data_IF_596988264489
#
_entry.id   IF_596988264489
#
_cell.length_a   1.000
_cell.length_b   1.000
_cell.length_c   1.000
_cell.angle_alpha   90.00
_cell.angle_beta   90.00
_cell.angle_gamma   90.00
#
_symmetry.space_group_name_H-M   'P 1'
#
loop_
_entity.id
_entity.type
_entity.pdbx_description
1 polymer ?
#
# COMPACT_ATOMS: atom_id res chain seq x y z
N UNK A 1 19.18 -9.69 5.04
CA UNK A 1 17.71 -9.80 4.71
C UNK A 1 16.79 -9.44 6.13
N UNK A 2 16.80 -9.85 7.45
CA UNK A 2 16.03 -9.45 7.90
C UNK A 2 15.83 -7.72 8.29
N UNK A 3 17.05 -7.09 8.37
CA UNK A 3 16.72 -5.48 8.06
C UNK A 3 16.08 -5.28 6.99
N UNK A 4 16.24 -6.00 5.88
CA UNK A 4 15.33 -5.14 4.62
C UNK A 4 13.60 -5.44 4.77
N UNK A 5 13.44 -6.69 4.89
CA UNK A 5 12.15 -7.23 5.55
C UNK A 5 11.55 -6.26 7.01
N UNK A 6 12.45 -5.62 7.75
CA UNK A 6 12.47 -4.64 8.64
C UNK A 6 11.76 -3.15 8.03
N UNK A 7 12.07 -2.92 6.92
CA UNK A 7 12.27 -1.67 6.47
C UNK A 7 13.38 -0.81 7.20
N UNK A 8 14.45 -1.52 7.29
CA UNK A 8 15.53 -0.90 8.39
C UNK A 8 16.80 -0.66 7.34
N UNK A 9 16.36 0.10 5.82
CA UNK A 9 17.53 0.01 4.98
C UNK A 9 18.66 0.92 5.05
N UNK A 10 18.90 1.86 6.29
CA UNK A 10 20.36 1.94 6.27
C UNK A 10 21.22 0.43 7.09
N UNK A 11 20.27 -0.10 8.20
CA UNK A 11 21.24 -1.67 8.53
C UNK A 11 21.15 -2.34 7.47
N UNK A 12 20.41 -2.96 7.15
CA UNK A 12 20.34 -3.46 6.21
C UNK A 12 21.40 -3.35 5.04
N UNK A 13 21.65 -2.27 4.06
CA UNK A 13 22.73 -1.71 3.37
C UNK A 13 24.06 -1.87 4.20
N UNK A 14 24.46 -1.69 5.60
CA UNK A 14 25.49 -1.72 6.58
C UNK A 14 25.72 -3.54 6.28
N UNK A 15 24.54 -4.65 6.27
CA UNK A 15 24.75 -5.67 6.36
C UNK A 15 25.30 -6.78 5.15
N UNK A 16 24.41 -5.89 4.23
CA UNK A 16 24.85 -6.71 2.87
C UNK A 16 26.34 -5.84 1.94
N UNK A 17 26.90 -4.92 2.65
CA UNK A 17 27.62 -4.45 2.27
C UNK A 17 28.71 -5.27 3.04
N UNK A 18 28.88 -5.56 4.68
CA UNK A 18 29.58 -6.65 5.17
C UNK A 18 29.90 -7.84 4.63
N UNK A 19 28.43 -8.37 4.33
CA UNK A 19 28.34 -9.75 3.34
C UNK A 19 29.19 -9.46 2.49
N UNK A 20 29.46 -9.24 1.50
CA UNK A 20 29.88 -8.52 -0.21
C UNK A 20 32.01 -8.44 0.53
N UNK A 21 31.71 -7.47 1.47
CA UNK A 21 33.67 -8.09 2.21
C UNK A 21 34.22 -9.04 2.40
N UNK A 22 33.39 -10.07 2.98
CA UNK A 22 33.80 -11.20 3.33
C UNK A 22 33.25 -12.42 2.35
N UNK A 23 32.59 -11.90 1.20
CA UNK A 23 32.62 -12.59 -0.19
C UNK A 23 31.39 -13.77 0.40
N UNK A 24 30.45 -13.14 0.99
CA UNK A 24 29.18 -13.80 0.95
C UNK A 24 28.13 -12.63 0.79
N UNK A 25 28.02 -13.19 -0.93
CA UNK A 25 27.04 -12.43 -1.51
C UNK A 25 26.15 -13.54 -2.39
N UNK A 26 25.05 -13.22 -2.46
CA UNK A 26 23.94 -13.59 -3.62
C UNK A 26 24.20 -13.17 -4.88
N UNK A 27 22.95 -13.73 -5.36
CA UNK A 27 22.64 -13.49 -7.10
C UNK A 27 22.14 -11.76 -7.21
N UNK A 28 21.50 -11.25 -6.06
CA UNK A 28 20.59 -10.00 -5.93
C UNK A 28 21.22 -9.80 -5.30
N UNK A 29 22.42 -9.52 -4.79
CA UNK A 29 22.84 -8.61 -3.68
C UNK A 29 22.87 -7.08 -4.26
N UNK A 30 23.37 -7.13 -5.07
CA UNK A 30 24.06 -5.94 -6.19
C UNK A 30 22.68 -5.36 -6.33
N UNK A 31 21.54 -6.10 -6.34
CA UNK A 31 20.05 -5.36 -7.05
C UNK A 31 19.29 -4.94 -5.64
N UNK A 32 19.54 -5.31 -4.80
CA UNK A 32 18.68 -5.49 -3.44
C UNK A 32 19.56 -3.89 -2.93
N UNK A 33 21.29 -3.78 -2.99
CA UNK A 33 21.57 -2.59 -2.55
C UNK A 33 21.57 -1.45 -3.73
N UNK A 34 20.87 -1.67 -4.85
CA UNK A 34 20.54 -0.73 -5.87
C UNK A 34 19.01 -0.01 -5.72
N UNK A 35 18.11 -0.77 -4.89
CA UNK A 35 16.93 -0.40 -4.73
C UNK A 35 16.72 0.09 -3.06
N UNK A 36 17.85 -0.19 -2.11
CA UNK A 36 17.77 -0.01 -0.60
C UNK A 36 18.80 1.66 -1.24
N UNK A 37 19.40 1.46 -2.07
CA UNK A 37 20.35 3.25 -2.16
C UNK A 37 19.43 3.83 -2.55
N UNK A 38 18.24 3.81 -3.82
CA UNK A 38 17.08 4.72 -3.96
C UNK A 38 16.48 5.23 -3.24
N UNK A 39 16.55 4.06 -2.39
CA UNK A 39 14.93 4.55 -1.27
C UNK A 39 15.99 5.61 0.47
N UNK A 40 16.99 5.35 -0.06
CA UNK A 40 17.84 7.02 0.75
C UNK A 40 18.05 7.77 -0.09
N UNK A 41 17.78 8.23 -1.38
CA UNK A 41 18.24 8.94 -2.24
C UNK A 41 19.73 8.83 -2.67
N UNK A 42 20.58 7.96 -2.34
CA UNK A 42 21.84 7.56 -2.48
C UNK A 42 21.75 7.50 -4.22
N UNK A 43 21.35 7.86 -5.31
CA UNK A 43 20.90 7.77 -6.31
C UNK A 43 22.27 7.65 -7.30
N UNK A 44 23.27 7.82 -7.25
CA UNK A 44 24.57 7.90 -7.78
C UNK A 44 25.02 6.05 -7.33
N UNK A 45 25.17 6.11 -6.35
CA UNK A 45 25.36 4.44 -5.70
C UNK A 45 24.38 3.38 -5.88
N UNK A 46 23.63 4.08 -5.76
CA UNK A 46 21.71 3.09 -6.87
C UNK A 46 22.30 2.23 -8.18
N UNK A 47 22.62 3.70 -9.10
CA UNK A 47 23.41 3.45 -10.09
C UNK A 47 24.22 1.98 -10.56
N UNK A 48 25.49 3.10 -9.64
CA UNK A 48 26.35 2.12 -9.94
C UNK A 48 26.08 0.44 -9.09
N UNK A 49 25.10 0.10 -8.17
CA UNK A 49 25.31 -1.29 -7.88
C UNK A 49 23.97 -1.78 -8.80
N UNK A 50 23.25 -1.48 -9.46
CA UNK A 50 22.09 -1.35 -10.40
C UNK A 50 23.02 -1.93 -12.05
N UNK A 51 23.89 -1.19 -12.31
CA UNK A 51 25.20 -1.63 -13.60
C UNK A 51 25.67 -2.65 -13.38
N UNK A 52 26.19 -2.92 -12.18
CA UNK A 52 26.97 -3.82 -11.52
C UNK A 52 26.15 -5.15 -11.48
N UNK A 53 25.28 -5.23 -11.12
CA UNK A 53 23.91 -6.24 -11.58
C UNK A 53 23.84 -6.82 -12.62
N UNK A 54 23.55 -5.46 -13.82
CA UNK A 54 22.97 -5.56 -14.89
C UNK A 54 24.32 -6.43 -15.97
N UNK A 55 25.43 -6.00 -15.23
CA UNK A 55 26.80 -6.98 -16.14
C UNK A 55 26.36 -8.39 -15.92
N UNK A 56 25.76 -8.95 -15.35
CA UNK A 56 25.80 -10.39 -15.22
C UNK A 56 23.83 -10.72 -15.57
N UNK A 57 23.15 -10.20 -15.95
CA UNK A 57 21.65 -10.20 -15.88
C UNK A 57 21.54 -9.10 -16.72
N UNK A 58 21.51 -8.68 -17.93
CA UNK A 58 21.71 -7.47 -18.58
C UNK A 58 19.94 -6.96 -19.10
N UNK A 59 19.24 -8.35 -18.84
CA UNK A 59 17.90 -8.24 -19.18
C UNK A 59 16.93 -8.48 -18.27
N UNK A 60 17.22 -8.03 -17.34
CA UNK A 60 16.40 -7.82 -15.80
C UNK A 60 15.91 -6.38 -15.72
N UNK A 61 14.27 -6.59 -16.43
CA UNK A 61 13.63 -5.44 -17.06
C UNK A 61 13.65 -4.24 -15.09
N UNK A 62 13.35 -5.02 -13.91
CA UNK A 62 13.67 -4.41 -12.70
C UNK A 62 14.87 -3.43 -12.45
N UNK A 63 15.61 -3.91 -12.80
CA UNK A 63 16.97 -3.43 -12.69
C UNK A 63 17.37 -2.37 -13.79
N UNK A 64 16.76 -2.75 -14.85
CA UNK A 64 16.99 -1.61 -16.25
C UNK A 64 16.21 -0.31 -15.59
N UNK A 65 15.06 -0.32 -15.50
CA UNK A 65 14.13 0.05 -14.28
C UNK A 65 14.81 1.16 -13.68
N UNK A 66 15.26 0.78 -12.36
CA UNK A 66 16.28 1.03 -10.91
C UNK A 66 16.73 1.72 -11.86
N UNK A 67 18.06 1.55 -12.57
CA UNK A 67 19.28 2.42 -13.12
C UNK A 67 18.37 3.45 -14.05
N UNK A 68 17.37 3.33 -14.90
CA UNK A 68 17.09 4.63 -15.81
C UNK A 68 16.63 5.46 -14.52
N UNK A 69 15.78 5.31 -13.66
CA UNK A 69 14.90 6.15 -12.22
C UNK A 69 16.11 6.71 -11.70
N UNK A 70 17.28 6.01 -11.23
CA UNK A 70 18.53 6.34 -10.27
C UNK A 70 19.24 7.53 -11.03
N UNK A 71 19.44 7.67 -12.23
CA UNK A 71 19.49 8.73 -13.03
C UNK A 71 18.84 9.52 -13.49
N UNK A 72 17.57 9.56 -13.38
CA UNK A 72 16.32 10.50 -13.79
C UNK A 72 16.43 11.31 -12.30
N UNK A 73 15.85 10.72 -11.16
CA UNK A 73 15.66 10.84 -9.55
C UNK A 73 16.00 12.35 -9.68
N UNK A 74 17.48 12.69 -9.64
CA UNK A 74 18.34 14.07 -9.44
C UNK A 74 17.40 15.35 -10.10
N UNK A 75 17.33 15.04 -11.63
CA UNK A 75 16.46 15.89 -11.92
C UNK A 75 15.11 16.52 -11.91
N UNK A 76 14.28 14.81 -11.84
CA UNK A 76 12.72 15.25 -11.08
C UNK A 76 12.64 15.53 -10.20
N UNK A 77 13.09 15.37 -8.96
CA UNK A 77 12.90 16.25 -7.71
C UNK A 77 13.24 17.67 -8.12
N UNK A 78 14.15 18.59 -9.15
CA UNK A 78 14.37 19.97 -9.60
C UNK A 78 13.27 20.21 -10.02
N UNK A 79 12.21 19.56 -11.08
CA UNK A 79 11.30 20.00 -11.72
C UNK A 79 10.14 20.78 -10.53
N UNK A 80 9.44 19.95 -9.59
CA UNK A 80 9.21 20.81 -8.64
C UNK A 80 7.70 20.86 -9.18
N UNK A 81 6.94 21.03 -8.16
CA UNK A 81 5.30 21.25 -8.71
C UNK A 81 4.38 22.38 -7.88
N UNK A 82 3.07 22.58 -8.28
CA UNK A 82 1.99 23.52 -7.16
C UNK A 82 1.90 22.81 -5.61
N UNK A 83 2.38 21.36 -5.57
CA UNK A 83 2.01 20.67 -4.64
C UNK A 83 2.90 21.06 -3.16
N UNK A 84 2.23 20.74 -2.17
CA UNK A 84 2.63 21.60 -0.96
C UNK A 84 2.36 20.04 0.56
N UNK A 85 3.39 19.25 0.71
CA UNK A 85 3.66 18.34 1.87
C UNK A 85 3.51 18.81 3.33
N UNK A 86 2.87 18.57 3.93
CA UNK A 86 2.92 18.85 5.22
C UNK A 86 2.79 17.67 6.28
N UNK A 87 3.75 17.07 7.69
CA UNK A 87 3.03 16.40 7.94
C UNK A 87 1.90 17.26 9.43
N UNK A 88 0.78 16.15 9.36
CA UNK A 88 -0.08 16.36 10.54
C UNK A 88 0.25 15.49 11.76
N UNK A 89 0.87 16.07 12.95
CA UNK A 89 0.59 15.64 13.98
C UNK A 89 -0.05 15.11 14.98
N UNK A 90 -1.32 15.87 14.59
CA UNK A 90 -2.58 15.21 15.61
C UNK A 90 -2.42 13.35 15.03
N UNK A 91 -2.26 12.83 13.81
CA UNK A 91 -2.84 11.60 13.58
C UNK A 91 -1.42 10.72 13.90
N UNK A 92 0.22 11.68 13.92
CA UNK A 92 1.20 11.02 14.27
C UNK A 92 1.22 10.19 15.25
N UNK A 93 1.30 9.03 15.17
CA UNK A 93 2.22 8.10 16.36
C UNK A 93 3.48 8.27 16.52
N UNK A 94 3.92 7.92 18.14
CA UNK A 94 5.50 7.32 17.62
C UNK A 94 6.22 5.69 17.20
N UNK A 95 4.54 5.10 15.94
CA UNK A 95 4.60 4.18 15.61
C UNK A 95 4.03 4.32 14.25
N UNK A 96 4.06 3.36 13.61
CA UNK A 96 3.55 3.42 11.63
C UNK A 96 2.18 4.01 11.77
N UNK A 97 1.71 4.72 10.72
CA UNK A 97 -0.01 5.58 11.13
C UNK A 97 -0.14 5.55 9.18
N UNK A 98 -0.79 5.28 8.48
CA UNK A 98 -0.68 4.79 7.22
C UNK A 98 -2.46 4.23 6.95
N UNK A 99 -2.60 4.25 5.73
CA UNK A 99 -3.98 4.29 4.86
C UNK A 99 -5.03 4.99 5.33
N UNK A 100 -4.93 6.16 4.98
CA UNK A 100 -6.51 7.17 5.21
C UNK A 100 -7.32 6.87 4.44
N UNK A 101 -8.54 6.71 5.18
CA UNK A 101 -9.69 7.02 4.28
C UNK A 101 -10.44 8.24 4.94
N UNK A 102 -10.69 9.04 4.30
CA UNK A 102 -11.65 10.22 4.44
C UNK A 102 -13.26 9.34 4.19
N UNK A 103 -13.99 9.30 4.84
CA UNK A 103 -15.62 9.44 5.01
C UNK A 103 -16.35 10.03 5.33
N UNK A 104 -17.57 9.74 4.91
CA UNK A 104 -19.13 10.31 5.84
C UNK A 104 -18.90 12.00 4.95
N UNK A 105 -20.32 12.60 5.60
CA UNK A 105 -20.66 13.87 4.90
C UNK A 105 -19.36 14.80 5.10
N UNK A 106 -19.28 15.79 3.62
CA UNK A 106 -18.29 16.65 3.61
C UNK A 106 -16.89 16.08 4.52
N UNK A 107 -16.70 14.85 4.06
CA UNK A 107 -14.78 14.44 5.01
C UNK A 107 -14.91 14.50 6.30
N UNK A 108 -15.80 14.52 7.23
CA UNK A 108 -15.88 14.36 8.80
C UNK A 108 -15.43 13.60 9.18
N UNK A 109 -14.86 12.05 8.55
CA UNK A 109 -14.29 11.21 9.71
C UNK A 109 -13.26 10.92 8.55
N UNK A 110 -12.09 10.88 9.13
CA UNK A 110 -10.56 10.15 8.89
C UNK A 110 -10.33 9.07 9.73
N UNK A 111 -10.48 7.94 8.69
CA UNK A 111 -10.23 6.31 9.08
C UNK A 111 -8.53 6.10 8.37
N UNK A 112 -8.21 5.49 9.86
CA UNK A 112 -6.65 5.31 9.33
C UNK A 112 -6.15 3.76 9.99
N UNK A 113 -5.05 3.35 9.90
CA UNK A 113 -4.23 2.11 10.57
C UNK A 113 -3.22 2.81 10.91
N UNK A 114 -3.46 2.18 12.48
CA UNK A 114 -1.89 2.41 13.23
C UNK A 114 -1.98 1.19 14.16
N UNK A 115 -0.48 1.27 14.37
CA UNK A 115 0.10 0.59 15.45
C UNK A 115 0.57 1.01 16.74
N UNK A 116 0.12 2.30 17.13
CA UNK A 116 -0.15 2.99 18.31
C UNK A 116 -0.11 1.86 19.28
N UNK A 117 0.67 2.83 20.16
CA UNK A 117 0.17 2.06 21.57
C UNK A 117 -1.12 1.77 22.11
N UNK A 118 -2.10 2.53 22.00
CA UNK A 118 -3.78 1.93 22.14
C UNK A 118 -4.45 0.79 21.35
N UNK A 119 -3.96 0.48 20.44
CA UNK A 119 -3.93 -0.28 19.56
C UNK A 119 -4.79 -2.09 20.25
N UNK A 120 -4.98 -2.60 19.96
CA UNK A 120 -5.54 -3.87 20.82
C UNK A 120 -4.62 -4.77 20.88
N UNK A 121 -5.07 -5.80 21.87
CA UNK A 121 -3.75 -6.75 22.38
C UNK A 121 -2.94 -6.16 23.09
N UNK A 122 -1.54 -7.14 23.70
CA UNK A 122 -0.42 -6.99 24.44
C UNK A 122 0.78 -7.66 24.06
N UNK A 123 0.37 -8.71 23.05
CA UNK A 123 1.53 -9.20 21.94
C UNK A 123 1.91 -8.10 21.33
N UNK A 124 3.51 -8.20 21.05
CA UNK A 124 4.14 -7.28 20.45
C UNK A 124 4.88 -8.74 19.21
N UNK A 125 4.69 -8.48 18.59
CA UNK A 125 5.36 -9.11 17.08
C UNK A 125 7.24 -9.19 17.56
N UNK A 126 7.15 -10.56 17.24
CA UNK A 126 8.46 -11.08 17.56
C UNK A 126 9.26 -10.65 16.20
N UNK A 127 8.54 -10.14 15.43
CA UNK A 127 8.82 -10.02 13.67
C UNK A 127 9.20 -8.26 14.00
N UNK A 128 8.54 -7.77 14.11
CA UNK A 128 8.04 -6.65 14.04
C UNK A 128 8.69 -5.32 15.84
N UNK A 129 8.53 -6.39 16.16
CA UNK A 129 8.72 -5.17 17.48
C UNK A 129 7.58 -4.17 17.75
N UNK A 130 6.15 -4.31 17.12
CA UNK A 130 5.20 -3.26 17.13
C UNK A 130 3.96 -4.69 17.45
N UNK A 131 3.16 -3.76 18.43
CA UNK A 131 1.79 -4.21 18.56
C UNK A 131 0.92 -4.78 16.83
N UNK A 132 -0.18 -5.31 17.45
CA UNK A 132 -0.92 -6.06 16.02
C UNK A 132 -1.50 -4.08 15.26
N UNK A 133 -1.72 -3.97 14.20
CA UNK A 133 -2.27 -3.09 13.74
C UNK A 133 -3.91 -2.76 14.14
N UNK A 134 -4.19 -1.47 14.31
CA UNK A 134 -5.89 -1.24 14.11
C UNK A 134 -6.02 -0.12 13.86
N UNK A 135 -7.35 -0.53 13.30
CA UNK A 135 -8.00 0.80 12.44
C UNK A 135 -8.58 1.71 13.73
N UNK A 136 -8.23 3.22 13.10
CA UNK A 136 -8.52 4.48 13.86
C UNK A 136 -9.51 5.18 13.27
N UNK A 137 -10.44 5.67 14.10
CA UNK A 137 -10.78 7.16 13.16
C UNK A 137 -11.02 8.69 14.83
N UNK A 138 -10.38 9.66 13.35
CA UNK A 138 -10.78 11.17 13.78
C UNK A 138 -11.69 12.02 12.89
N UNK A 139 -12.90 12.17 14.04
CA UNK A 139 -13.84 13.29 13.91
C UNK A 139 -13.83 14.92 13.77
N UNK A 140 -14.46 15.34 12.79
CA UNK A 140 -13.98 17.07 12.79
C UNK A 140 -15.26 17.42 14.08
N UNK A 141 -14.80 18.39 15.07
CA UNK A 141 -16.12 19.03 15.34
C UNK A 141 -17.02 19.94 14.73
N UNK A 142 -18.22 20.69 15.32
CA UNK A 142 -18.80 21.77 14.74
C UNK A 142 -18.52 22.87 14.29
N UNK A 143 -17.26 22.57 14.42
CA UNK A 143 -16.18 23.90 14.03
C UNK A 143 -15.30 23.61 12.91
N UNK A 144 -15.13 22.32 12.54
CA UNK A 144 -14.59 21.55 11.32
C UNK A 144 -13.22 21.31 11.73
N UNK A 145 -13.04 21.14 12.95
CA UNK A 145 -11.59 20.73 13.64
C UNK A 145 -11.33 19.62 14.02
N UNK A 146 -10.40 18.98 13.55
CA UNK A 146 -9.96 17.35 13.92
C UNK A 146 -9.89 16.94 15.25
N UNK A 147 -10.48 16.36 16.06
CA UNK A 147 -10.57 15.66 17.61
C UNK A 147 -9.09 14.67 17.18
N UNK A 148 -8.91 14.06 18.37
CA UNK A 148 -7.91 13.25 18.51
C UNK A 148 -8.52 11.98 18.46
N UNK A 149 -7.56 11.09 17.71
CA UNK A 149 -7.95 9.28 16.86
C UNK A 149 -8.55 8.59 17.98
N UNK A 150 -9.03 8.28 18.16
CA UNK A 150 -9.95 6.84 19.13
C UNK A 150 -9.59 5.49 18.15
N UNK A 151 -9.71 4.70 18.91
CA UNK A 151 -10.09 3.12 18.30
C UNK A 151 -11.47 2.96 17.78
N UNK A 152 -11.80 2.54 16.53
CA UNK A 152 -13.02 2.02 16.05
C UNK A 152 -13.99 1.21 16.52
N UNK A 153 -15.32 2.10 17.15
CA UNK A 153 -16.27 1.68 17.89
C UNK A 153 -16.75 -0.03 17.48
N UNK A 154 -17.02 -0.92 18.37
CA UNK A 154 -17.77 -2.30 18.27
C UNK A 154 -16.23 -3.47 17.98
N UNK A 155 -16.52 -4.45 17.27
CA UNK A 155 -15.79 -5.42 17.14
C UNK A 155 -14.96 -5.82 15.79
N UNK A 156 -14.44 -4.12 15.74
CA UNK A 156 -13.89 -4.10 14.40
C UNK A 156 -12.09 -4.54 14.65
N UNK A 157 -11.86 -4.28 15.24
CA UNK A 157 -10.06 -4.75 15.52
C UNK A 157 -10.22 -5.45 17.26
N UNK A 158 -9.49 -6.88 16.50
CA UNK A 158 -9.13 -7.94 16.81
C UNK A 158 -7.44 -8.44 17.42
N UNK A 159 -7.21 -9.46 17.95
CA UNK A 159 -5.74 -9.38 18.04
C UNK A 159 -4.75 -9.71 16.84
N UNK A 160 -5.88 -10.09 15.68
CA UNK A 160 -5.36 -9.77 14.87
C UNK A 160 -4.96 -8.56 13.86
N UNK A 161 -3.82 -8.78 12.66
CA UNK A 161 -3.86 -6.91 12.39
C UNK A 161 -5.12 -6.62 11.28
N UNK A 162 -5.40 -5.11 11.88
CA UNK A 162 -6.71 -4.72 10.59
C UNK A 162 -5.96 -3.16 10.27
N UNK A 163 -6.26 -3.71 8.88
CA UNK A 163 -5.94 -2.27 7.92
C UNK A 163 -6.20 -2.01 6.94
N UNK A 164 -6.33 -0.94 6.17
CA UNK A 164 -6.25 -0.48 5.03
C UNK A 164 -7.89 -0.93 4.62
N UNK A 165 -9.26 0.18 4.85
CA UNK A 165 -10.30 0.08 4.54
C UNK A 165 -11.22 0.85 3.93
N UNK A 166 -12.17 0.72 3.62
CA UNK A 166 -13.32 1.56 2.64
C UNK A 166 -14.52 1.28 2.62
N UNK A 167 -15.54 2.01 2.29
CA UNK A 167 -17.19 1.98 3.01
C UNK A 167 -17.90 1.36 1.73
N UNK A 168 -19.02 1.11 1.73
CA UNK A 168 -19.95 0.96 0.90
C UNK A 168 -20.55 3.00 1.33
N UNK A 169 -21.34 3.01 0.09
CA UNK A 169 -21.83 4.10 -0.69
C UNK A 169 -23.00 4.65 0.68
N UNK A 170 -23.57 4.23 0.69
CA UNK A 170 -24.71 4.26 2.10
C UNK A 170 -24.21 3.77 3.74
N UNK A 171 -22.55 3.55 3.95
CA UNK A 171 -21.75 3.63 5.12
C UNK A 171 -22.55 2.15 6.02
N UNK A 172 -23.35 1.60 5.38
CA UNK A 172 -23.45 -0.01 6.39
C UNK A 172 -22.71 -0.94 6.32
N UNK A 173 -21.43 -0.48 5.04
CA UNK A 173 -20.43 -1.76 5.29
C UNK A 173 -18.88 -1.39 5.21
N UNK A 174 -17.94 -1.95 5.80
CA UNK A 174 -16.79 -1.56 5.96
C UNK A 174 -16.13 -2.70 5.41
N UNK A 175 -14.85 -2.19 4.27
CA UNK A 175 -14.37 -3.60 3.88
C UNK A 175 -13.03 -3.57 4.54
N UNK A 176 -12.31 -3.97 4.54
CA UNK A 176 -10.99 -4.06 5.65
C UNK A 176 -10.14 -4.99 5.50
N UNK A 177 -9.45 -5.03 5.41
CA UNK A 177 -7.90 -5.93 5.45
C UNK A 177 -7.61 -6.62 6.74
N UNK A 178 -7.56 -7.51 6.60
CA UNK A 178 -7.39 -8.24 8.11
C UNK A 178 -6.17 -9.81 7.91
N UNK A 179 -5.31 -9.91 8.63
CA UNK A 179 -4.16 -10.54 8.60
C UNK A 179 -4.15 -11.40 10.04
N UNK A 180 -5.02 -12.71 9.99
CA UNK A 180 -5.43 -14.02 10.71
C UNK A 180 -4.20 -14.65 11.08
N UNK A 181 -3.84 -14.58 12.47
CA UNK A 181 -3.00 -15.72 12.80
C UNK A 181 -3.50 -17.20 12.96
N UNK A 182 -2.30 -18.09 11.82
CA UNK A 182 -3.06 -19.24 11.51
C UNK A 182 -1.11 -19.81 12.00
N UNK A 183 -1.42 -21.02 12.70
CA UNK A 183 -0.46 -21.63 13.19
C UNK A 183 0.21 -22.71 12.21
N UNK A 184 -0.30 -22.79 11.28
CA UNK A 184 -0.34 -24.00 10.45
C UNK A 184 0.44 -23.35 9.18
N UNK A 185 -0.43 -21.96 8.48
CA UNK A 185 0.24 -21.45 6.99
C UNK A 185 0.56 -19.65 7.61
N UNK A 186 1.30 -19.26 6.73
CA UNK A 186 1.77 -18.33 6.41
C UNK A 186 0.93 -17.28 6.90
N UNK A 187 1.35 -16.24 7.06
CA UNK A 187 -0.20 -15.19 7.90
C UNK A 187 -0.08 -14.50 6.51
N UNK A 188 -1.14 -14.45 5.76
CA UNK A 188 -1.98 -13.78 4.90
C UNK A 188 -3.14 -12.93 4.85
N UNK A 189 -3.00 -12.02 3.99
CA UNK A 189 -4.05 -10.52 4.20
C UNK A 189 -5.23 -11.45 3.09
N UNK A 190 -6.46 -10.81 4.45
CA UNK A 190 -7.52 -11.29 3.59
C UNK A 190 -8.88 -9.88 3.85
N UNK A 191 -9.28 -9.80 2.90
CA UNK A 191 -10.81 -9.09 2.98
C UNK A 191 -11.72 -9.51 3.42
N UNK A 192 -11.76 -8.36 4.78
CA UNK A 192 -13.46 -9.21 5.11
C UNK A 192 -14.52 -7.94 5.21
N UNK A 193 -15.26 -8.50 5.63
CA UNK A 193 -16.88 -7.11 5.96
C UNK A 193 -16.97 -7.05 7.31
N UNK A 194 -17.09 -5.81 7.80
CA UNK A 194 -17.78 -5.34 9.15
C UNK A 194 -19.33 -5.14 8.45
N UNK A 195 -20.26 -5.05 9.11
CA UNK A 195 -21.25 -4.32 8.65
C UNK A 195 -21.82 -3.50 10.39
N UNK A 196 -22.34 -2.15 9.91
CA UNK A 196 -22.81 -1.25 10.71
C UNK A 196 -24.01 -1.81 11.58
N UNK A 197 -24.31 -1.67 12.57
CA UNK A 197 -24.96 -2.16 13.76
C UNK A 197 -25.39 -0.89 14.64
N UNK A 198 -26.47 0.01 14.60
CA UNK A 198 -26.23 1.09 15.22
C UNK A 198 -25.25 2.40 15.10
N UNK A 199 -24.59 2.77 15.93
CA UNK A 199 -23.51 3.38 16.16
C UNK A 199 -22.06 2.82 16.33
N UNK A 200 -21.87 1.47 15.99
CA UNK A 200 -20.99 0.86 15.95
C UNK A 200 -20.64 -0.12 15.30
N UNK A 201 -19.55 -0.74 14.50
CA UNK A 201 -19.55 -1.92 13.92
C UNK A 201 -19.20 -3.46 14.36
N UNK A 202 -20.08 -3.92 13.69
CA UNK A 202 -20.29 -5.99 13.99
C UNK A 202 -19.10 -6.23 13.57
N UNK A 203 -18.71 -7.47 14.26
CA UNK A 203 -17.53 -8.27 14.16
C UNK A 203 -17.66 -9.11 12.66
N UNK A 204 -16.24 -8.58 11.90
CA UNK A 204 -16.23 -8.75 10.85
C UNK A 204 -16.00 -10.23 10.43
N UNK A 205 -16.40 -10.64 9.14
CA UNK A 205 -16.34 -11.73 8.29
C UNK A 205 -15.84 -11.80 6.97
N UNK A 206 -14.95 -13.34 6.61
CA UNK A 206 -14.21 -13.05 5.58
C UNK A 206 -14.96 -12.65 4.44
N UNK A 207 -14.82 -12.22 3.22
CA UNK A 207 -15.42 -11.98 1.93
C UNK A 207 -14.59 -13.16 1.34
N UNK A 208 -15.11 -14.48 0.73
CA UNK A 208 -15.00 -14.81 -0.15
C UNK A 208 -14.86 -14.13 -1.46
N UNK A 209 -13.55 -14.04 -2.06
CA UNK A 209 -13.72 -13.55 -3.64
C UNK A 209 -13.36 -14.78 -4.39
N UNK A 210 -12.45 -15.76 -3.80
CA UNK A 210 -12.04 -16.50 -5.05
C UNK A 210 -12.13 -18.31 -4.29
N UNK A 211 -12.14 -18.98 -5.03
CA UNK A 211 -11.89 -20.77 -4.36
C UNK A 211 -9.99 -20.43 -4.02
N UNK A 212 -9.30 -19.72 -4.46
CA UNK A 212 -7.60 -19.77 -4.11
C UNK A 212 -7.72 -19.31 -2.08
N UNK A 213 -7.28 -20.00 -1.46
CA UNK A 213 -6.89 -19.44 0.03
C UNK A 213 -5.56 -19.59 0.53
N UNK A 214 -4.85 -19.58 -1.03
CA UNK A 214 -2.97 -19.30 -0.58
C UNK A 214 -2.49 -18.24 -1.02
N UNK A 215 -3.22 -17.35 -1.79
CA UNK A 215 -2.86 -16.06 -1.97
C UNK A 215 -3.32 -14.97 -0.93
N UNK A 216 -2.83 -13.72 -0.77
CA UNK A 216 -3.28 -12.50 0.03
C UNK A 216 -3.91 -11.87 -1.05
N UNK A 217 -4.83 -10.98 -0.35
CA UNK A 217 -6.06 -10.17 -0.80
C UNK A 217 -5.79 -9.08 0.13
N UNK A 218 -5.79 -7.81 -0.30
CA UNK A 218 -5.51 -6.76 0.70
C UNK A 218 -6.10 -4.99 0.15
N UNK A 219 -5.38 -4.33 1.07
CA UNK A 219 -5.90 -3.15 0.24
C UNK A 219 -7.70 -2.63 -0.43
N UNK A 220 -8.57 -2.96 0.34
CA UNK A 220 -9.63 -3.02 -0.61
C UNK A 220 -10.08 -1.29 -1.03
N UNK A 221 -10.18 -1.01 -2.18
CA UNK A 221 -11.33 -0.16 -2.67
C UNK A 221 -12.31 0.30 -3.44
N UNK A 222 -13.55 0.49 -3.18
CA UNK A 222 -14.42 1.13 -3.69
C UNK A 222 -14.60 1.69 -5.15
N UNK A 223 -14.76 1.16 -6.43
CA UNK A 223 -14.98 2.36 -7.32
C UNK A 223 -16.67 3.29 -6.93
N UNK A 224 -16.57 4.68 -7.21
CA UNK A 224 -17.20 5.38 -7.06
C UNK A 224 -18.87 5.13 -6.98
N UNK A 225 -19.00 3.95 -8.23
CA UNK A 225 -20.17 4.06 -8.57
C UNK A 225 -20.94 2.29 -7.63
N UNK A 226 -19.50 2.35 -6.41
CA UNK A 226 -19.98 1.41 -5.70
C UNK A 226 -20.49 -0.30 -6.17
N UNK A 227 -19.89 -0.88 -7.34
CA UNK A 227 -20.14 -1.90 -7.84
C UNK A 227 -18.65 -2.84 -8.25
N UNK A 228 -17.60 -1.80 -7.50
CA UNK A 228 -16.50 -2.77 -8.11
C UNK A 228 -15.48 -2.70 -7.06
N UNK A 229 -15.18 -3.52 -6.28
CA UNK A 229 -14.05 -3.79 -4.85
C UNK A 229 -12.72 -4.01 -5.79
N UNK A 230 -12.02 -3.05 -5.75
CA UNK A 230 -10.48 -2.81 -6.13
C UNK A 230 -9.85 -3.72 -4.99
N UNK A 231 -8.51 -4.22 -5.14
CA UNK A 231 -8.34 -4.53 -4.23
C UNK A 231 -6.42 -4.72 -5.03
N UNK A 232 -5.53 -5.41 -3.81
CA UNK A 232 -4.41 -5.75 -4.38
C UNK A 232 -3.92 -7.17 -3.97
N UNK A 233 -2.77 -8.26 -4.55
CA UNK A 233 -3.15 -9.75 -4.62
C UNK A 233 -2.28 -10.07 -5.37
N UNK A 234 -1.28 -10.83 -5.04
CA UNK A 234 -0.75 -12.14 -5.49
C UNK A 234 -1.28 -13.57 -5.90
N UNK A 235 -2.60 -13.42 -6.65
CA UNK A 235 -3.28 -14.43 -6.81
C UNK A 235 -2.61 -15.14 -8.22
N UNK A 236 -2.65 -16.31 -8.36
CA UNK A 236 -2.21 -16.59 -10.12
C UNK A 236 -3.19 -15.72 -11.15
N UNK A 237 -2.32 -15.84 -11.99
CA UNK A 237 -2.57 -15.21 -13.42
C UNK A 237 -2.73 -13.65 -13.40
N UNK A 238 -2.05 -13.19 -12.50
CA UNK A 238 -1.36 -11.97 -12.42
C UNK A 238 -0.44 -11.21 -13.91
N UNK A 239 0.29 -10.46 -13.18
CA UNK A 239 1.29 -10.01 -14.12
C UNK A 239 2.68 -9.75 -14.02
N UNK A 240 2.96 -9.56 -12.76
CA UNK A 240 4.02 -9.35 -11.48
C UNK A 240 3.82 -10.31 -9.87
N UNK A 241 4.16 -9.15 -9.56
CA UNK A 241 4.36 -9.63 -7.59
C UNK A 241 2.70 -9.65 -7.27
N UNK A 242 2.95 -8.48 -6.75
CA UNK A 242 1.65 -7.82 -6.13
C UNK A 242 0.61 -7.17 -7.48
N UNK A 243 -0.22 -7.55 -7.69
CA UNK A 243 -1.48 -6.84 -8.97
C UNK A 243 -2.24 -6.44 -8.23
N UNK A 244 -3.27 -4.77 -8.77
CA UNK A 244 -4.75 -4.96 -9.06
C UNK A 244 -5.64 -5.45 -9.79
N UNK A 245 -6.26 -5.87 -8.73
CA UNK A 245 -7.68 -6.39 -9.67
C UNK A 245 -9.10 -6.09 -9.15
N UNK A 246 -9.98 -6.15 -9.72
CA UNK A 246 -11.34 -6.03 -9.10
C UNK A 246 -12.26 -7.10 -9.05
N UNK A 247 -13.05 -6.69 -8.08
CA UNK A 247 -14.02 -7.71 -7.96
C UNK A 247 -15.62 -7.15 -8.27
N UNK A 248 -17.01 -7.82 -8.71
CA UNK A 248 -17.87 -7.36 -9.29
C UNK A 248 -18.81 -7.55 -7.83
N UNK A 249 -19.03 -6.85 -7.12
CA UNK A 249 -20.08 -7.22 -6.42
C UNK A 249 -21.47 -7.59 -6.60
N UNK A 250 -22.15 -8.54 -5.97
CA UNK A 250 -23.67 -8.66 -6.59
C UNK A 250 -24.28 -8.47 -5.19
N UNK A 251 -25.32 -9.48 -5.40
CA UNK A 251 -26.16 -9.65 -3.80
C UNK A 251 -26.20 -10.66 -3.26
N UNK A 252 -25.64 -11.46 -3.40
CA UNK A 252 -24.87 -12.56 -2.69
C UNK A 252 -23.27 -12.86 -3.08
N UNK A 253 -23.13 -11.42 -3.26
CA UNK A 253 -21.26 -11.98 -3.11
C UNK A 253 -20.80 -11.59 -4.45
N UNK A 254 -19.80 -12.03 -4.59
CA UNK A 254 -18.55 -11.67 -5.53
C UNK A 254 -19.23 -12.61 -7.04
N UNK A 255 -18.97 -12.07 -8.07
CA UNK A 255 -19.94 -12.49 -9.24
C UNK A 255 -18.78 -12.43 -10.44
N UNK A 256 -17.82 -11.68 -10.38
CA UNK A 256 -16.64 -11.45 -11.30
C UNK A 256 -15.53 -11.19 -10.52
N UNK A 257 -14.44 -11.56 -10.92
CA UNK A 257 -12.75 -11.13 -10.88
C UNK A 257 -11.89 -10.97 -12.29
N UNK A 258 -11.41 -9.96 -12.23
CA UNK A 258 -10.71 -9.64 -13.25
C UNK A 258 -9.27 -8.79 -12.59
N UNK A 259 -8.27 -9.21 -13.26
CA UNK A 259 -7.23 -8.12 -13.61
C UNK A 259 -7.08 -7.29 -14.19
N UNK A 260 -6.22 -6.29 -13.46
CA UNK A 260 -6.70 -4.48 -14.21
C UNK A 260 -5.19 -4.71 -15.43
N UNK A 261 -4.62 -5.78 -15.64
CA UNK A 261 -4.22 -5.99 -17.10
C UNK A 261 -2.67 -5.04 -16.97
N UNK A 262 -1.87 -5.39 -17.80
CA UNK A 262 -0.43 -4.71 -18.01
C UNK A 262 -0.48 -3.56 -18.36
N UNK A 263 -1.63 -2.83 -18.43
CA UNK A 263 -1.35 -0.97 -18.66
C UNK A 263 -1.88 -0.54 -17.08
N UNK A 264 -1.73 -1.54 -16.03
CA UNK A 264 -1.81 -0.76 -14.70
C UNK A 264 -0.72 -1.59 -13.75
N UNK A 265 -1.10 -2.89 -14.16
CA UNK A 265 -0.26 -3.90 -13.66
C UNK A 265 1.48 -3.97 -14.06
N UNK A 266 2.37 -4.37 -13.55
CA UNK A 266 3.85 -4.61 -13.59
C UNK A 266 4.55 -5.68 -13.49
N UNK A 267 5.97 -6.05 -13.62
CA UNK A 267 6.10 -6.88 -13.31
C UNK A 267 6.62 -6.93 -11.41
N UNK A 268 6.40 -5.77 -11.04
CA UNK A 268 6.69 -5.02 -9.39
C UNK A 268 5.26 -5.35 -8.55
N UNK A 269 5.18 -4.53 -7.44
CA UNK A 269 4.00 -4.77 -6.63
C UNK A 269 3.28 -3.38 -6.80
N UNK A 270 1.79 -3.73 -7.63
CA UNK A 270 0.73 -2.30 -7.47
C UNK A 270 -0.08 -2.76 -5.81
N UNK A 271 -0.02 -1.56 -5.32
CA UNK A 271 -0.72 -1.84 -3.99
C UNK A 271 -1.61 -0.18 -4.04
N UNK A 272 -2.64 -1.01 -2.46
CA UNK A 272 -3.13 0.59 -2.38
C UNK A 272 -4.20 1.28 -2.84
N UNK A 273 -5.57 0.71 -3.77
CA UNK A 273 -5.54 1.80 -4.93
C UNK A 273 -7.09 2.28 -4.08
N UNK A 274 -7.13 3.55 -4.66
CA UNK A 274 -8.02 4.32 -3.84
C UNK A 274 -8.43 5.51 -5.39
N UNK A 275 -9.89 6.05 -5.35
CA UNK A 275 -10.69 6.96 -5.79
C UNK A 275 -10.87 7.54 -5.80
N UNK A 276 -10.80 9.10 -6.38
CA UNK A 276 -11.27 9.95 -6.57
C UNK A 276 -12.63 10.18 -6.78
N UNK A 277 -13.64 10.73 -6.64
CA UNK A 277 -15.29 10.93 -6.67
C UNK A 277 -15.64 10.90 -8.19
N UNK A 278 -14.32 11.84 -9.11
CA UNK A 278 -14.52 11.78 -10.78
C UNK A 278 -14.12 10.62 -11.07
N UNK A 279 -13.59 9.44 -10.24
CA UNK A 279 -13.41 7.87 -11.18
C UNK A 279 -11.64 8.00 -11.57
N UNK A 280 -11.03 9.00 -11.21
CA UNK A 280 -9.75 8.38 -11.44
C UNK A 280 -9.05 7.50 -10.24
N UNK A 281 -8.43 6.45 -10.71
CA UNK A 281 -7.64 5.11 -9.37
C UNK A 281 -6.46 6.10 -9.36
N UNK A 282 -6.19 6.08 -7.92
CA UNK A 282 -4.74 6.15 -7.19
C UNK A 282 -4.36 4.58 -7.07
N UNK A 283 -2.98 4.34 -6.82
CA UNK A 283 -2.41 3.14 -6.05
C UNK A 283 -0.83 3.66 -6.11
N UNK A 284 -0.14 2.48 -5.43
CA UNK A 284 0.81 2.88 -5.03
C UNK A 284 2.06 1.48 -6.22
N UNK A 285 2.94 2.20 -6.85
CA UNK A 285 3.51 0.66 -7.52
C UNK A 285 5.39 0.94 -7.29
N UNK A 286 6.15 -0.11 -7.38
CA UNK A 286 7.29 -0.11 -7.76
C UNK A 286 7.81 -0.57 -8.77
N UNK A 287 7.24 -0.96 -9.70
CA UNK A 287 7.14 -1.53 -10.78
C UNK A 287 7.10 -0.94 -11.85
N UNK A 288 6.65 0.36 -11.99
CA UNK A 288 6.51 1.52 -12.99
C UNK A 288 7.90 2.71 -12.90
N UNK A 289 8.59 2.07 -11.94
CA UNK A 289 9.96 3.24 -11.49
C UNK A 289 9.37 4.41 -11.05
N UNK A 290 10.38 5.02 -10.23
CA UNK A 290 9.81 6.59 -9.57
C UNK A 290 11.23 7.18 -8.97
N UNK A 291 10.71 7.78 -7.32
CA UNK A 291 11.89 7.98 -6.64
C UNK A 291 12.33 7.46 -6.07
N UNK A 292 11.86 6.43 -5.29
CA UNK A 292 12.68 5.75 -4.33
C UNK A 292 11.92 4.21 -4.23
N UNK A 293 10.95 4.15 -3.15
CA UNK A 293 10.32 2.48 -3.17
C UNK A 293 9.05 2.66 -3.95
N UNK A 294 7.89 2.65 -3.14
CA UNK A 294 6.57 2.74 -3.67
C UNK A 294 6.35 4.01 -3.73
N UNK A 295 5.90 4.36 -5.04
CA UNK A 295 5.41 5.67 -5.47
C UNK A 295 3.62 6.21 -5.99
N UNK A 296 3.70 6.99 -5.80
CA UNK A 296 2.14 7.28 -6.31
C UNK A 296 2.23 7.53 -7.51
N UNK A 297 1.01 6.64 -8.40
CA UNK A 297 0.62 6.94 -9.47
C UNK A 297 -1.24 7.28 -9.78
N UNK A 298 -1.48 8.01 -10.38
CA UNK A 298 -3.09 7.92 -11.21
C UNK A 298 -3.38 7.56 -12.56
N UNK A 299 -4.43 6.81 -12.94
CA UNK A 299 -4.85 6.30 -13.80
C UNK A 299 -5.95 6.72 -13.98
N UNK A 300 -6.60 7.03 -15.13
CA UNK A 300 -7.75 7.56 -15.71
C UNK A 300 -8.39 5.94 -16.89
N UNK A 301 -9.42 5.85 -16.84
CA UNK A 301 -9.35 4.66 -17.69
C UNK A 301 -10.49 5.23 -19.29
N UNK A 302 -9.42 4.19 -20.51
CA UNK A 302 -10.09 4.50 -21.70
C UNK A 302 -11.01 3.60 -21.64
N UNK A 303 -12.42 4.19 -21.63
CA UNK A 303 -13.42 2.92 -21.65
C UNK A 303 -13.79 2.61 -23.39
N UNK A 304 -13.08 3.21 -24.24
CA UNK A 304 -13.33 2.85 -26.00
C UNK A 304 -12.28 1.94 -25.91
N UNK A 305 -10.88 1.86 -25.32
CA UNK A 305 -9.73 1.25 -25.58
C UNK A 305 -9.53 -0.35 -24.16
N UNK A 306 -10.39 -0.10 -23.45
CA UNK A 306 -10.50 -1.23 -22.38
C UNK A 306 -8.88 -0.81 -21.74
N UNK A 307 -8.36 0.21 -21.46
CA UNK A 307 -6.82 0.46 -21.48
C UNK A 307 -7.06 1.42 -20.12
N UNK A 308 -6.27 1.73 -19.40
CA UNK A 308 -5.88 3.17 -18.42
C UNK A 308 -4.70 3.75 -18.54
N UNK A 309 -4.79 5.18 -18.79
CA UNK A 309 -3.52 6.25 -19.37
C UNK A 309 -3.00 6.39 -17.55
N UNK A 310 -1.66 5.77 -17.35
CA UNK A 310 -1.15 6.14 -16.46
C UNK A 310 -0.34 7.40 -15.96
N UNK A 311 -0.07 7.77 -14.84
CA UNK A 311 0.56 9.30 -14.98
C UNK A 311 1.64 9.24 -13.70
N UNK A 312 2.80 9.37 -13.53
CA UNK A 312 3.42 9.61 -11.98
C UNK A 312 3.05 10.91 -11.34
N UNK A 313 2.65 10.79 -10.21
CA UNK A 313 2.37 12.20 -9.40
C UNK A 313 3.94 12.57 -8.82
N UNK A 314 3.62 13.80 -9.11
CA UNK A 314 5.28 14.52 -8.66
C UNK A 314 5.61 15.15 -7.68
N UNK A 315 7.12 15.26 -7.82
CA UNK A 315 7.21 16.17 -6.06
C UNK A 315 6.79 16.99 -5.90
N UNK A 316 6.54 17.07 -4.48
CA UNK A 316 7.00 16.59 -3.07
C UNK A 316 5.69 15.39 -2.92
N UNK A 317 4.82 14.87 -3.69
CA UNK A 317 4.20 13.68 -3.30
C UNK A 317 4.47 12.70 -3.38
N UNK A 318 5.49 12.10 -3.95
CA UNK A 318 6.44 10.95 -4.58
C UNK A 318 7.66 11.71 -4.03
N UNK A 319 8.61 10.79 -2.87
CA UNK A 319 9.71 10.81 -2.38
C UNK A 319 10.69 9.99 -1.92
N UNK A 320 11.72 9.51 -1.81
CA UNK A 320 12.91 8.77 -1.64
C UNK A 320 12.33 7.32 -1.03
N UNK A 321 11.62 7.34 -0.38
CA UNK A 321 10.78 6.44 0.73
C UNK A 321 9.93 5.36 -0.17
N UNK A 322 9.10 4.73 0.60
CA UNK A 322 7.33 4.70 0.08
C UNK A 322 6.54 5.64 0.25
N UNK A 323 5.73 5.90 -0.67
CA UNK A 323 4.76 6.77 -0.69
C UNK A 323 3.44 6.04 -1.14
N UNK A 324 2.94 5.80 0.27
CA UNK A 324 1.89 4.63 -0.04
C UNK A 324 0.08 5.46 0.76
N UNK A 325 -1.23 4.81 0.22
CA UNK A 325 -2.37 5.64 0.93
C UNK A 325 -2.36 6.58 0.71
N UNK A 326 -3.42 6.98 -0.68
CA UNK A 326 -4.00 7.92 -0.63
C UNK A 326 -5.56 8.15 -0.39
N UNK A 327 -6.01 9.60 0.32
CA UNK A 327 -7.62 10.03 0.20
C UNK A 327 -7.69 11.43 -0.11
N UNK A 328 -8.60 11.68 -0.41
CA UNK A 328 -8.96 13.18 -0.81
C UNK A 328 -10.19 13.59 0.01
N UNK A 329 -9.72 14.85 0.16
CA UNK A 329 -10.96 15.31 0.45
C UNK A 329 -11.52 16.41 -0.61
N UNK A 330 -13.33 16.59 -1.09
CA UNK A 330 -13.59 16.49 -1.80
C UNK A 330 -13.76 18.07 -2.23
#
# INVERSE_FOLDING_TARGET
EAYRKFGNVARAIGGYKNAARYGLTDTLTNLRLGEMSAQMGQYKAASQYYEQFLDSFPDYPMAQLGLLWAKKAPEYKQLGSDYTVKQEKLFASSRSDFSPMLWGEEGMELYFTSTRNSATGDEISDITGMKSADIFVSRKDERGRWLNPEAVEGDVNSEYDEGACCFSQDGNKMYLTVCPTDPNFPRMAEIWIANRSDASWAKPSKLKITADTLSSYAHPALSPDGKWLYFSSDMPGGVGGIDLWRAQLGSDGVEIVENLGSSINTEGDEMFPAFRPSGELYFSSDGRGGMGGLDLFFAVEDTVTDTWKVEHLPVPMNSMGHDFGITFEG
#
